data_IF_636600644777
#
_entry.id   IF_636600644777
#
_cell.length_a   1.000
_cell.length_b   1.000
_cell.length_c   1.000
_cell.angle_alpha   90.00
_cell.angle_beta   90.00
_cell.angle_gamma   90.00
#
_symmetry.space_group_name_H-M   'P 1'
#
loop_
_entity.id
_entity.type
_entity.pdbx_description
1 polymer ?
#
# COMPACT_ATOMS: atom_id res chain seq x y z
N UNK A 1 12.73 -5.62 21.00
CA UNK A 1 12.95 -6.23 19.75
C UNK A 1 14.00 -6.21 18.83
N UNK A 2 14.39 -7.05 18.15
CA UNK A 2 15.82 -6.51 17.35
C UNK A 2 15.04 -5.49 16.31
N UNK A 3 16.05 -4.66 15.97
CA UNK A 3 16.15 -3.58 14.96
C UNK A 3 16.11 -4.32 13.54
N UNK A 4 15.51 -3.78 12.79
CA UNK A 4 15.30 -4.34 11.16
C UNK A 4 16.37 -3.85 10.86
N UNK A 5 17.21 -4.74 9.94
CA UNK A 5 18.19 -4.88 9.34
C UNK A 5 18.49 -5.22 7.71
N UNK A 6 19.39 -4.70 6.48
CA UNK A 6 19.21 -4.58 5.44
C UNK A 6 19.63 -6.01 5.33
N UNK A 7 18.57 -6.95 4.19
CA UNK A 7 18.80 -7.96 4.00
C UNK A 7 17.44 -8.99 4.91
N UNK A 8 17.35 -8.30 5.94
CA UNK A 8 16.02 -9.17 6.48
C UNK A 8 14.90 -9.25 5.66
N UNK A 9 14.44 -10.74 6.14
CA UNK A 9 13.10 -11.19 5.47
C UNK A 9 11.78 -9.81 5.78
N UNK A 10 11.14 -9.12 5.01
CA UNK A 10 10.20 -9.00 5.72
C UNK A 10 8.69 -8.90 4.72
N UNK A 11 7.21 -9.32 4.86
CA UNK A 11 5.98 -9.79 3.67
C UNK A 11 5.48 -8.44 3.36
N UNK A 12 5.34 -8.40 2.01
CA UNK A 12 4.95 -6.94 1.25
C UNK A 12 4.21 -7.62 0.25
N UNK A 13 3.11 -6.75 -0.41
CA UNK A 13 2.46 -7.21 -1.61
C UNK A 13 3.53 -6.72 -2.61
N UNK A 14 3.71 -8.36 -3.36
CA UNK A 14 4.62 -8.11 -4.62
C UNK A 14 3.73 -7.58 -6.13
N UNK A 15 3.84 -6.27 -6.70
CA UNK A 15 2.86 -5.60 -7.79
C UNK A 15 3.32 -6.45 -9.15
N UNK A 16 4.37 -7.12 -9.03
CA UNK A 16 4.67 -8.29 -10.03
C UNK A 16 3.93 -9.73 -9.93
N UNK A 17 4.48 -10.35 -8.54
CA UNK A 17 3.23 -11.47 -8.21
C UNK A 17 1.88 -11.34 -8.43
N UNK A 18 1.64 -10.50 -8.18
CA UNK A 18 0.05 -9.52 -7.91
C UNK A 18 -0.44 -10.71 -6.21
N UNK A 19 0.33 -10.95 -5.25
CA UNK A 19 0.59 -11.64 -3.99
C UNK A 19 1.28 -11.23 -3.04
N UNK A 20 0.86 -11.70 -1.60
CA UNK A 20 1.96 -11.18 -0.59
C UNK A 20 2.92 -12.72 -0.57
N UNK A 21 4.11 -11.71 -0.21
CA UNK A 21 5.42 -12.70 -0.68
C UNK A 21 6.44 -12.34 0.16
N UNK A 22 7.12 -12.90 0.84
CA UNK A 22 8.44 -12.43 1.29
C UNK A 22 9.20 -11.94 0.44
N UNK A 23 9.54 -10.69 0.99
CA UNK A 23 10.69 -9.57 -0.01
C UNK A 23 11.92 -9.47 1.03
N UNK A 24 13.16 -9.42 0.48
CA UNK A 24 14.14 -8.80 1.59
C UNK A 24 14.68 -7.40 1.50
N UNK A 25 14.47 -6.59 2.65
CA UNK A 25 14.95 -5.09 2.89
C UNK A 25 16.34 -4.92 1.97
N UNK A 26 16.05 -3.93 1.19
CA UNK A 26 17.20 -3.06 0.11
C UNK A 26 17.68 -1.92 0.99
N UNK A 27 16.76 -0.96 1.31
CA UNK A 27 17.25 -0.19 2.00
C UNK A 27 15.99 0.62 2.78
N UNK A 28 16.80 0.87 4.23
CA UNK A 28 16.13 1.73 5.29
C UNK A 28 16.38 3.16 5.24
N UNK A 29 15.03 3.76 5.68
CA UNK A 29 14.94 5.01 5.72
C UNK A 29 14.03 5.24 7.36
N UNK A 30 14.50 6.17 7.90
CA UNK A 30 14.23 6.39 9.65
C UNK A 30 13.99 5.30 10.61
N UNK A 31 14.84 3.94 9.97
CA UNK A 31 14.60 2.52 10.47
C UNK A 31 13.11 1.80 10.00
N UNK A 32 12.68 2.57 9.00
CA UNK A 32 11.90 1.59 8.34
C UNK A 32 12.12 1.24 6.80
N UNK A 33 11.95 0.17 6.30
CA UNK A 33 11.76 -0.15 4.76
C UNK A 33 11.39 0.69 3.96
N UNK A 34 12.44 1.09 3.15
CA UNK A 34 11.88 2.21 1.88
C UNK A 34 12.00 1.86 0.44
N UNK A 35 12.93 0.81 0.68
CA UNK A 35 12.80 -0.74 -0.70
C UNK A 35 13.17 -2.05 -0.62
N UNK A 36 12.18 -3.01 -1.18
CA UNK A 36 12.38 -3.88 -0.78
C UNK A 36 12.59 -5.20 -2.41
N UNK A 37 13.15 -6.20 -2.46
CA UNK A 37 13.14 -7.16 -3.36
C UNK A 37 12.26 -7.96 -3.21
N UNK A 38 11.48 -8.54 -4.26
CA UNK A 38 10.52 -9.89 -3.68
C UNK A 38 11.67 -10.85 -3.88
N UNK A 39 11.37 -12.18 -3.21
CA UNK A 39 12.04 -13.11 -3.04
C UNK A 39 11.77 -14.41 -4.16
N UNK A 40 10.19 -13.84 -4.52
CA UNK A 40 10.05 -14.92 -6.04
C UNK A 40 10.61 -14.54 -7.19
N UNK A 41 9.80 -13.13 -7.54
CA UNK A 41 10.23 -12.67 -8.68
C UNK A 41 11.58 -11.79 -9.00
N UNK A 42 12.22 -11.46 -8.13
CA UNK A 42 13.31 -10.66 -7.79
C UNK A 42 12.86 -9.38 -8.05
N UNK A 43 11.69 -8.58 -8.62
CA UNK A 43 11.31 -7.60 -9.01
C UNK A 43 11.45 -6.23 -7.12
N UNK A 44 12.01 -5.13 -7.81
CA UNK A 44 12.50 -4.58 -6.76
C UNK A 44 11.27 -3.48 -6.73
N UNK A 45 10.56 -2.74 -5.79
CA UNK A 45 9.95 -2.16 -5.50
C UNK A 45 10.12 -1.20 -4.27
N UNK A 46 9.22 -0.32 -4.11
CA UNK A 46 8.91 0.60 -2.63
C UNK A 46 7.97 0.18 -1.86
N UNK A 47 8.17 -0.12 -0.68
CA UNK A 47 7.62 -0.93 0.29
C UNK A 47 6.16 -0.72 0.75
N UNK A 48 5.20 -1.60 0.27
CA UNK A 48 4.12 -0.94 0.75
C UNK A 48 2.97 -1.35 1.79
N UNK A 49 3.94 -2.22 2.67
CA UNK A 49 3.00 -2.67 4.04
C UNK A 49 1.97 -3.03 3.62
N UNK A 50 1.99 -3.91 2.85
CA UNK A 50 0.85 -4.90 2.80
C UNK A 50 -0.87 -4.35 1.44
N UNK A 51 -0.31 -3.24 1.61
CA UNK A 51 -1.15 -2.03 0.78
C UNK A 51 -1.15 -2.47 -0.54
N UNK A 52 -2.53 -3.38 -1.03
CA UNK A 52 -2.56 -3.70 -3.04
C UNK A 52 -2.40 -2.17 -3.41
N UNK A 53 -1.39 -1.79 -4.22
CA UNK A 53 -1.45 -0.33 -5.22
C UNK A 53 -2.79 -0.53 -5.68
N UNK A 54 -4.02 0.51 -5.59
CA UNK A 54 -5.14 0.66 -6.74
C UNK A 54 -4.76 0.36 -8.12
N UNK A 55 -5.56 0.04 -8.79
CA UNK A 55 -5.07 -0.46 -9.86
C UNK A 55 -5.44 0.96 -10.91
N UNK A 56 -5.19 0.66 -11.91
CA UNK A 56 -5.42 1.83 -13.01
C UNK A 56 -7.10 2.25 -13.27
N UNK A 57 -7.72 0.85 -13.38
CA UNK A 57 -9.46 1.06 -13.65
C UNK A 57 -9.86 1.37 -12.39
N UNK A 58 -9.40 0.88 -10.94
CA UNK A 58 -10.03 1.85 -9.77
C UNK A 58 -9.57 2.66 -9.23
N UNK A 59 -8.41 3.24 -10.63
CA UNK A 59 -8.30 5.16 -10.19
C UNK A 59 -9.33 6.06 -11.15
N UNK A 60 -9.45 5.29 -11.91
CA UNK A 60 -10.68 5.77 -12.93
C UNK A 60 -12.13 6.05 -12.48
N UNK A 61 -12.52 4.47 -12.02
CA UNK A 61 -14.32 4.60 -11.23
C UNK A 61 -13.84 5.72 -10.32
N UNK A 62 -13.28 5.31 -9.43
CA UNK A 62 -13.35 6.51 -8.32
C UNK A 62 -13.11 7.87 -8.81
N UNK A 63 -12.39 8.41 -9.45
CA UNK A 63 -13.05 9.39 -10.49
C UNK A 63 -13.92 9.74 -11.31
N UNK A 64 -14.56 8.59 -11.98
CA UNK A 64 -16.16 8.71 -12.08
C UNK A 64 -17.14 8.68 -11.01
N UNK A 65 -16.76 8.27 -9.66
CA UNK A 65 -17.43 8.13 -8.57
C UNK A 65 -17.89 9.83 -7.96
N UNK A 66 -16.08 10.05 -7.93
CA UNK A 66 -16.67 11.80 -7.61
C UNK A 66 -17.66 12.71 -8.46
N UNK A 67 -17.09 12.29 -9.51
CA UNK A 67 -18.14 13.64 -10.50
C UNK A 67 -19.24 13.32 -10.72
N UNK A 68 -19.32 12.10 -10.45
CA UNK A 68 -21.06 11.70 -10.03
C UNK A 68 -22.23 12.41 -9.10
N UNK A 69 -21.39 12.22 -8.05
CA UNK A 69 -21.46 12.76 -6.04
C UNK A 69 -20.87 14.21 -6.39
N UNK A 70 -20.55 15.04 -7.06
CA UNK A 70 -20.53 16.03 -7.29
C UNK A 70 -21.34 16.99 -7.62
N UNK A 71 -22.15 16.01 -9.20
CA UNK A 71 -23.57 16.65 -9.57
C UNK A 71 -24.65 16.48 -9.29
N UNK A 72 -24.79 15.76 -7.98
CA UNK A 72 -26.04 14.93 -7.10
C UNK A 72 -26.23 16.49 -6.11
N UNK A 73 -27.10 17.03 -6.33
CA UNK A 73 -28.09 18.73 -5.26
C UNK A 73 -28.32 17.49 -4.61
N UNK A 74 -27.28 17.61 -2.55
CA UNK A 74 -27.94 16.93 -2.04
C UNK A 74 -27.10 16.31 -0.91
N UNK A 75 -26.38 15.61 -1.39
CA UNK A 75 -25.54 14.57 -0.57
C UNK A 75 -24.07 15.47 0.21
N UNK A 76 -24.60 16.01 1.20
CA UNK A 76 -23.82 16.22 2.23
C UNK A 76 -22.65 15.42 2.73
N UNK A 77 -21.47 14.92 2.72
CA UNK A 77 -20.68 13.75 3.08
C UNK A 77 -20.05 13.95 4.59
N UNK A 78 -20.76 13.63 5.42
CA UNK A 78 -20.85 13.73 6.80
C UNK A 78 -19.21 12.80 6.81
N UNK A 79 -18.25 13.77 7.09
CA UNK A 79 -16.62 12.97 7.26
C UNK A 79 -16.68 12.04 8.18
N UNK A 80 -16.64 11.18 8.75
CA UNK A 80 -16.36 10.18 10.03
C UNK A 80 -15.48 9.28 9.71
N UNK A 81 -13.98 10.26 9.76
CA UNK A 81 -12.69 9.62 10.15
C UNK A 81 -13.09 9.46 11.34
N UNK A 82 -12.85 7.95 11.58
CA UNK A 82 -12.88 6.84 12.87
C UNK A 82 -11.65 6.20 12.27
N UNK A 83 -10.31 6.55 12.39
CA UNK A 83 -9.02 5.68 12.91
C UNK A 83 -9.12 4.79 14.63
N UNK A 84 -9.88 3.64 13.96
CA UNK A 84 -10.37 2.86 15.25
C UNK A 84 -9.05 2.14 15.82
N UNK A 85 -8.22 2.76 16.40
CA UNK A 85 -6.94 1.56 16.61
C UNK A 85 -7.47 0.83 18.03
N UNK A 86 -7.42 -0.61 18.05
CA UNK A 86 -8.54 -1.26 19.16
C UNK A 86 -6.40 -1.91 19.61
N UNK A 87 -6.34 -1.24 21.13
CA UNK A 87 -5.76 -2.10 22.30
C UNK A 87 -4.07 -1.86 22.41
#
# INVERSE_FOLDING_TARGET
>A
MSAIRLGDDIDDYCVKCKRMTNHSILSLVDSEPAKVRCRTCYNEGPYRRGEIPPSKKDLKKAALFNEVLSAIPGATPEAEDKDKKPK
#
